data_IF_894793671546
#
_entry.id   IF_894793671546
#
_cell.length_a   1.000
_cell.length_b   1.000
_cell.length_c   1.000
_cell.angle_alpha   90.00
_cell.angle_beta   90.00
_cell.angle_gamma   90.00
#
_symmetry.space_group_name_H-M   'P 1'
#
loop_
_entity.id
_entity.type
_entity.pdbx_description
1 polymer ?
#
# COMPACT_ATOMS: atom_id res chain seq x y z
N UNK A 1 5.71 11.34 18.02
CA UNK A 1 6.81 11.16 17.24
C UNK A 1 6.21 12.13 16.21
N UNK A 2 7.18 13.01 15.61
CA UNK A 2 6.59 13.87 14.07
C UNK A 2 6.06 12.69 12.86
N UNK A 3 4.76 13.58 12.15
CA UNK A 3 4.27 12.06 11.11
C UNK A 3 5.64 12.03 10.14
N UNK A 4 6.32 12.85 9.39
CA UNK A 4 7.20 12.70 8.67
C UNK A 4 8.39 11.57 8.95
N UNK A 5 8.54 11.63 10.09
CA UNK A 5 9.49 10.88 11.15
C UNK A 5 9.36 9.40 10.66
N UNK A 6 7.65 9.15 11.50
CA UNK A 6 7.00 7.94 11.47
C UNK A 6 7.03 7.33 9.52
N UNK A 7 6.49 8.14 8.62
CA UNK A 7 6.22 7.89 7.62
C UNK A 7 7.39 7.55 6.86
N UNK A 8 8.73 8.55 7.21
CA UNK A 8 9.81 7.73 6.01
C UNK A 8 10.41 6.56 7.07
N UNK A 9 10.28 6.34 8.27
CA UNK A 9 10.87 5.21 8.69
C UNK A 9 9.82 3.92 8.03
N UNK A 10 8.37 3.71 7.66
CA UNK A 10 7.93 2.83 7.20
C UNK A 10 8.32 2.92 6.04
N UNK A 11 8.65 3.56 4.88
CA UNK A 11 9.22 3.79 3.22
C UNK A 11 10.11 3.23 3.65
N UNK A 12 11.30 3.52 4.27
CA UNK A 12 12.13 2.87 4.40
C UNK A 12 12.18 1.29 4.52
N UNK A 13 11.42 1.07 5.63
CA UNK A 13 11.44 -0.21 5.85
C UNK A 13 10.74 -1.16 4.88
N UNK A 14 9.36 -0.66 3.97
CA UNK A 14 8.94 -1.39 2.83
C UNK A 14 10.17 -0.92 1.63
N UNK A 15 10.99 -0.05 1.37
CA UNK A 15 12.08 0.20 0.48
C UNK A 15 13.01 -1.24 0.29
N UNK A 16 13.46 -1.25 1.62
CA UNK A 16 14.47 -2.61 2.42
C UNK A 16 14.18 -3.72 1.97
N UNK A 17 12.57 -4.12 2.37
CA UNK A 17 11.81 -5.47 2.04
C UNK A 17 11.91 -5.34 0.60
N UNK A 18 11.19 -4.12 -0.22
CA UNK A 18 11.08 -4.39 -2.00
C UNK A 18 12.63 -4.84 -2.64
N UNK A 19 13.63 -4.53 -2.15
CA UNK A 19 14.78 -4.62 -2.41
C UNK A 19 15.37 -5.99 -2.29
N UNK A 20 15.31 -6.84 -1.19
CA UNK A 20 15.21 -8.29 -0.69
C UNK A 20 14.67 -8.72 -1.59
N UNK A 21 13.07 -8.53 -1.70
CA UNK A 21 12.24 -9.02 -2.70
C UNK A 21 12.42 -9.14 -3.93
N UNK A 22 13.32 -8.45 -4.57
CA UNK A 22 13.49 -8.19 -6.03
C UNK A 22 14.98 -9.16 -5.99
N UNK A 23 15.67 -8.83 -4.85
CA UNK A 23 17.32 -9.93 -4.83
C UNK A 23 16.81 -11.63 -4.80
N UNK A 24 16.27 -11.87 -3.87
CA UNK A 24 15.28 -13.27 -3.90
C UNK A 24 15.06 -13.90 -4.96
N UNK A 25 13.91 -12.66 -5.56
CA UNK A 25 13.26 -13.12 -6.90
C UNK A 25 14.11 -13.50 -8.38
N UNK A 26 15.35 -12.70 -8.19
CA UNK A 26 16.15 -13.16 -9.29
C UNK A 26 17.19 -14.85 -9.28
N UNK A 27 16.43 -15.17 -8.05
CA UNK A 27 17.39 -16.32 -8.04
C UNK A 27 16.02 -17.46 -8.06
N UNK A 28 14.93 -17.40 -8.08
CA UNK A 28 13.65 -18.36 -8.21
C UNK A 28 13.72 -18.55 -9.81
N UNK A 29 13.62 -19.87 -9.54
CA UNK A 29 13.64 -20.51 -10.73
C UNK A 29 12.50 -20.84 -11.63
N UNK A 30 12.11 -20.99 -12.61
CA UNK A 30 10.78 -20.64 -13.77
C UNK A 30 9.96 -22.16 -13.12
N UNK A 31 10.35 -22.99 -13.22
CA UNK A 31 10.16 -24.12 -12.79
C UNK A 31 10.35 -25.00 -11.48
N UNK A 32 9.45 -25.21 -10.13
CA UNK A 32 10.09 -25.87 -9.01
C UNK A 32 10.77 -27.39 -9.29
N UNK A 33 12.17 -27.48 -9.42
CA UNK A 33 12.68 -29.01 -9.06
C UNK A 33 12.66 -29.20 -7.89
N UNK A 34 13.16 -28.47 -6.76
CA UNK A 34 13.46 -28.73 -5.77
C UNK A 34 12.60 -28.28 -4.13
N UNK A 35 12.89 -28.70 -3.61
CA UNK A 35 12.31 -28.60 -2.09
C UNK A 35 12.86 -27.11 -1.23
N UNK A 36 13.84 -26.85 -1.61
CA UNK A 36 14.64 -25.56 -2.12
C UNK A 36 13.80 -24.61 -2.58
N UNK A 37 13.58 -24.80 -3.96
CA UNK A 37 13.09 -23.57 -4.55
C UNK A 37 11.37 -23.47 -4.07
N UNK A 38 10.95 -24.46 -3.48
CA UNK A 38 9.60 -24.07 -3.41
C UNK A 38 9.72 -23.44 -1.50
N UNK A 39 10.88 -23.59 -0.72
CA UNK A 39 11.25 -22.95 0.55
C UNK A 39 10.54 -21.31 -0.11
N UNK A 40 12.38 -21.32 -1.28
CA UNK A 40 12.38 -19.68 -1.31
C UNK A 40 11.49 -18.69 -1.96
N UNK A 41 10.55 -19.96 -2.85
CA UNK A 41 9.25 -19.30 -3.14
C UNK A 41 8.15 -18.62 -2.23
N UNK A 42 8.44 -19.61 -1.27
CA UNK A 42 7.52 -19.38 0.20
C UNK A 42 8.26 -17.64 0.80
N UNK A 43 9.68 -17.93 1.33
CA UNK A 43 9.94 -16.39 1.40
C UNK A 43 9.80 -15.51 0.68
N UNK A 44 9.73 -15.36 -0.37
CA UNK A 44 9.84 -14.32 -0.95
C UNK A 44 8.57 -13.90 -1.10
N UNK A 45 7.29 -14.78 -0.92
CA UNK A 45 5.78 -14.40 -0.99
C UNK A 45 5.52 -13.78 0.61
N UNK A 46 5.95 -14.08 1.38
CA UNK A 46 6.12 -13.89 3.10
C UNK A 46 6.61 -12.18 2.69
N UNK A 47 8.08 -12.33 2.30
CA UNK A 47 8.48 -10.95 2.39
C UNK A 47 8.10 -9.64 1.38
N UNK A 48 7.60 -10.55 0.56
CA UNK A 48 6.42 -9.67 -0.71
C UNK A 48 4.80 -9.24 0.21
N UNK A 49 4.72 -9.93 1.04
CA UNK A 49 3.45 -9.84 1.43
C UNK A 49 4.08 -8.08 3.27
N UNK A 50 4.89 -8.75 4.02
CA UNK A 50 5.32 -7.56 4.67
C UNK A 50 5.79 -6.16 3.86
N UNK A 51 6.65 -6.35 2.58
CA UNK A 51 6.58 -5.05 1.86
C UNK A 51 5.54 -4.02 1.85
N UNK A 52 4.09 -4.94 1.35
CA UNK A 52 3.05 -4.19 0.74
C UNK A 52 2.35 -3.66 2.26
N UNK A 53 2.24 -4.28 3.38
CA UNK A 53 1.83 -3.56 4.47
C UNK A 53 2.52 -2.41 4.82
N UNK A 54 3.82 -3.11 5.06
CA UNK A 54 4.91 -1.67 5.18
C UNK A 54 4.75 -0.44 4.07
N UNK A 55 4.38 -0.62 3.51
CA UNK A 55 3.89 0.16 2.33
C UNK A 55 2.58 1.30 2.66
N UNK A 56 1.57 0.55 2.81
CA UNK A 56 0.30 0.55 2.62
C UNK A 56 0.68 1.34 4.32
N UNK A 57 0.89 1.25 5.27
CA UNK A 57 1.04 2.03 6.24
C UNK A 57 1.44 3.64 6.11
N UNK A 58 2.77 3.52 5.06
CA UNK A 58 3.06 4.73 4.68
C UNK A 58 2.41 5.83 3.85
N UNK A 59 1.65 4.91 2.58
CA UNK A 59 1.03 4.99 1.98
C UNK A 59 -0.48 5.83 2.92
N UNK A 60 -1.39 5.06 3.63
CA UNK A 60 -2.14 5.75 4.55
C UNK A 60 -1.84 7.11 5.46
N UNK A 61 -0.86 6.99 6.09
CA UNK A 61 0.11 8.03 6.69
C UNK A 61 0.03 9.28 5.69
N UNK A 62 0.39 9.18 4.42
CA UNK A 62 0.67 10.36 3.71
C UNK A 62 -0.53 10.97 3.31
N UNK A 63 -1.25 10.18 3.04
CA UNK A 63 -3.42 10.24 2.54
C UNK A 63 -3.49 11.56 3.52
N UNK A 64 -3.51 10.73 4.94
CA UNK A 64 -3.98 11.58 6.19
C UNK A 64 -3.01 12.90 5.65
N UNK A 65 -2.08 13.22 5.96
CA UNK A 65 -1.12 14.49 5.98
C UNK A 65 -1.67 15.10 4.39
N UNK A 66 -1.57 14.66 3.52
CA UNK A 66 -2.09 15.13 2.43
C UNK A 66 -3.22 16.02 2.16
N UNK A 67 -4.33 15.13 2.82
CA UNK A 67 -6.00 15.56 3.11
C UNK A 67 -5.95 16.71 3.75
N UNK A 68 -5.16 16.72 5.04
CA UNK A 68 -5.60 17.95 6.30
C UNK A 68 -4.41 18.73 5.86
N UNK A 69 -3.34 18.63 5.03
CA UNK A 69 -3.07 19.86 4.66
C UNK A 69 -4.01 20.62 3.16
N UNK A 70 -4.90 19.88 2.31
CA UNK A 70 -5.28 20.27 1.54
C UNK A 70 -7.09 21.20 2.32
N UNK A 71 -7.29 20.84 3.29
CA UNK A 71 -8.08 21.08 4.01
C UNK A 71 -7.80 22.66 4.76
N UNK A 72 -6.81 22.91 4.97
CA UNK A 72 -5.82 23.89 5.66
C UNK A 72 -4.95 24.97 4.25
N UNK A 73 -5.15 24.45 3.00
CA UNK A 73 -4.70 25.09 1.86
C UNK A 73 -5.42 26.46 1.89
N UNK A 74 -4.87 27.92 1.24
CA UNK A 74 -4.95 28.84 0.80
C UNK A 74 -5.43 29.38 -0.40
N UNK A 75 -4.60 28.61 -0.80
CA UNK A 75 -4.56 29.02 -2.45
C UNK A 75 -4.63 27.65 -3.13
N UNK A 76 -5.01 27.95 -4.64
CA UNK A 76 -5.12 26.60 -5.81
C UNK A 76 -4.22 25.70 -6.31
N UNK A 77 -3.08 26.67 -6.24
CA UNK A 77 -2.20 25.98 -6.14
C UNK A 77 -1.06 25.15 -5.17
N UNK A 78 -1.67 25.39 -4.24
CA UNK A 78 -1.25 24.51 -2.84
C UNK A 78 -2.35 23.90 -3.24
N UNK A 79 -3.54 23.72 -3.07
CA UNK A 79 -4.39 22.49 -3.06
C UNK A 79 -4.19 21.34 -4.34
N UNK A 80 -3.84 22.14 -5.77
CA UNK A 80 -3.18 21.36 -6.54
C UNK A 80 -2.22 20.29 -6.75
N UNK A 81 -1.43 20.63 -5.50
CA UNK A 81 -0.28 19.58 -5.06
C UNK A 81 -0.98 19.07 -4.27
N UNK A 82 -1.81 19.09 -3.26
CA UNK A 82 -2.25 18.30 -2.03
C UNK A 82 -3.38 16.82 -2.82
N UNK A 83 -3.84 17.75 -4.10
CA UNK A 83 -4.87 16.97 -5.23
C UNK A 83 -4.30 16.03 -5.98
N UNK A 84 -3.25 15.99 -6.43
CA UNK A 84 -2.27 15.28 -7.26
C UNK A 84 -1.51 14.13 -6.45
N UNK A 85 -1.05 14.53 -5.18
CA UNK A 85 -0.49 13.75 -4.31
C UNK A 85 -1.69 12.40 -3.89
N UNK A 86 -2.93 13.17 -3.36
CA UNK A 86 -3.79 11.99 -3.23
C UNK A 86 -3.95 11.32 -3.86
N UNK A 87 -4.47 12.09 -5.50
CA UNK A 87 -4.77 10.74 -6.57
C UNK A 87 -3.77 9.62 -6.88
N UNK A 88 -2.27 10.27 -6.58
CA UNK A 88 -1.09 8.89 -6.68
C UNK A 88 -1.75 8.31 -5.99
N UNK A 89 -1.35 8.33 -4.36
CA UNK A 89 -1.91 8.03 -3.37
C UNK A 89 -2.93 6.72 -3.15
N UNK A 90 -3.65 7.03 -4.23
CA UNK A 90 -5.28 6.03 -4.04
C UNK A 90 -4.84 4.80 -5.03
N UNK A 91 -4.72 5.70 -6.16
CA UNK A 91 -4.07 4.95 -7.36
C UNK A 91 -2.84 3.52 -6.66
N UNK A 92 -1.63 4.22 -6.11
CA UNK A 92 -0.88 3.20 -5.51
C UNK A 92 -1.82 2.21 -4.57
N UNK A 93 -2.11 2.73 -3.39
CA UNK A 93 -2.87 1.67 -2.61
C UNK A 93 -4.05 0.79 -3.51
N UNK A 94 -4.20 0.95 -4.54
CA UNK A 94 -5.27 0.04 -5.39
C UNK A 94 -4.10 -0.99 -5.83
N UNK A 95 -3.45 -0.63 -6.35
CA UNK A 95 -2.15 -1.95 -6.66
C UNK A 95 -1.64 -2.58 -5.78
N UNK A 96 -1.19 -1.96 -4.24
CA UNK A 96 -1.11 -2.86 -3.12
C UNK A 96 -2.19 -4.17 -2.88
N UNK A 97 -3.75 -3.16 -3.27
CA UNK A 97 -4.40 -4.25 -2.33
C UNK A 97 -4.59 -5.32 -3.05
N UNK A 98 -4.48 -5.39 -4.36
CA UNK A 98 -4.66 -6.28 -5.46
C UNK A 98 -3.89 -7.00 -5.40
N UNK A 99 -2.19 -6.58 -5.31
CA UNK A 99 -1.36 -7.42 -4.72
C UNK A 99 -1.34 -8.05 -3.65
N UNK A 100 -1.72 -8.00 -2.75
CA UNK A 100 -1.34 -8.41 -1.68
C UNK A 100 -2.94 -9.49 -1.78
N UNK A 101 -3.81 -9.15 -2.46
CA UNK A 101 -5.08 -10.08 -2.35
C UNK A 101 -4.71 -11.66 -2.99
N UNK A 102 -3.93 -11.20 -4.10
CA UNK A 102 -3.28 -12.43 -5.13
C UNK A 102 -2.61 -13.20 -4.33
N UNK A 103 -1.89 -12.50 -3.00
CA UNK A 103 -0.50 -13.21 -2.45
C UNK A 103 -1.45 -13.62 -1.02
N UNK A 104 -2.77 -13.61 -0.43
CA UNK A 104 -3.19 -13.95 0.33
C UNK A 104 -4.29 -15.20 0.19
N UNK A 105 -4.76 -15.23 -1.08
CA UNK A 105 -5.13 -16.37 -1.89
C UNK A 105 -4.65 -17.09 -2.29
N UNK A 106 -3.54 -16.96 -2.19
CA UNK A 106 -2.34 -18.56 -2.16
C UNK A 106 -1.55 -18.70 -1.25
N UNK A 107 -1.63 -18.11 -0.09
CA UNK A 107 -1.32 -18.25 1.58
C UNK A 107 -2.05 -17.72 2.46
N UNK A 108 -3.04 -18.91 3.34
CA UNK A 108 -4.22 -18.49 3.88
C UNK A 108 -3.80 -17.86 5.60
N UNK A 109 -2.45 -18.11 5.23
CA UNK A 109 -1.91 -17.75 6.89
C UNK A 109 -1.64 -16.32 6.77
N UNK A 110 -1.55 -15.36 5.46
CA UNK A 110 -1.30 -13.86 5.55
C UNK A 110 -3.31 -13.72 5.86
N UNK A 111 -2.66 -12.69 7.00
CA UNK A 111 -3.64 -11.87 7.31
C UNK A 111 -4.94 -11.94 8.62
N UNK A 112 -3.78 -12.49 9.55
CA UNK A 112 -4.14 -13.15 10.43
C UNK A 112 -2.69 -12.82 11.98
N UNK A 113 -2.99 -12.24 12.67
CA UNK A 113 -1.95 -11.58 14.04
C UNK A 113 -2.16 -11.87 14.59
N UNK A 114 -2.07 -13.25 15.39
CA UNK A 114 -1.94 -13.59 16.70
C UNK A 114 -2.08 -13.25 17.82
N UNK A 115 -1.38 -12.41 17.92
CA UNK A 115 -0.33 -11.60 19.48
C UNK A 115 -1.40 -10.99 20.16
N UNK A 116 -2.33 -9.69 18.72
CA UNK A 116 -3.17 -8.83 18.96
C UNK A 116 -5.25 -9.02 18.90
N UNK A 117 -5.37 -10.66 18.08
CA UNK A 117 -6.14 -11.22 17.68
C UNK A 117 -6.82 -10.43 16.50
N UNK A 118 -5.77 -9.79 15.54
CA UNK A 118 -6.57 -8.91 14.78
C UNK A 118 -6.41 -9.63 13.51
N UNK A 119 -7.33 -9.96 12.13
CA UNK A 119 -7.44 -10.21 11.43
C UNK A 119 -8.29 -9.71 9.82
N UNK A 120 -7.39 -9.73 8.60
CA UNK A 120 -8.14 -9.41 7.65
C UNK A 120 -8.40 -10.51 6.94
N UNK A 121 -9.76 -10.44 5.96
CA UNK A 121 -9.58 -12.09 4.93
C UNK A 121 -9.81 -10.53 3.30
N UNK A 122 -9.84 -11.28 2.31
CA UNK A 122 -9.56 -11.38 1.02
C UNK A 122 -10.83 -10.10 0.71
N UNK A 123 -11.58 -10.28 1.25
CA UNK A 123 -12.96 -9.40 1.12
C UNK A 123 -12.56 -7.78 1.52
N UNK A 124 -11.36 -7.77 2.37
CA UNK A 124 -10.90 -6.47 2.84
C UNK A 124 -10.45 -5.84 2.30
N UNK A 125 -9.74 -6.66 1.53
CA UNK A 125 -8.92 -6.09 0.45
C UNK A 125 -9.67 -5.65 -0.86
N UNK A 126 -10.92 -5.72 -0.98
CA UNK A 126 -11.44 -5.62 -2.15
C UNK A 126 -12.05 -4.39 -1.76
N UNK A 127 -12.71 -4.48 -0.38
CA UNK A 127 -13.53 -3.50 -0.24
C UNK A 127 -12.15 -2.13 -0.04
N UNK A 128 -11.43 -2.44 0.46
CA UNK A 128 -10.16 -1.69 0.07
C UNK A 128 -10.32 -0.35 -1.13
N UNK A 129 -10.15 -1.28 -2.00
CA UNK A 129 -9.90 -0.89 -3.63
C UNK A 129 -10.96 -0.46 -3.87
N UNK A 130 -12.65 -0.74 -3.39
CA UNK A 130 -13.67 0.04 -3.86
C UNK A 130 -13.76 1.44 -3.09
N UNK A 131 -13.13 1.53 -1.61
CA UNK A 131 -13.20 2.93 -1.29
C UNK A 131 -12.19 3.65 -1.70
N UNK A 132 -11.02 2.78 -2.28
CA UNK A 132 -10.15 4.14 -2.93
C UNK A 132 -10.77 4.34 -4.39
N UNK A 133 -11.24 3.49 -4.87
CA UNK A 133 -12.04 3.98 -6.13
C UNK A 133 -13.10 4.96 -5.91
N UNK A 134 -14.21 4.94 -5.21
CA UNK A 134 -14.69 5.74 -4.99
C UNK A 134 -14.24 7.18 -4.73
N UNK A 135 -13.04 7.04 -3.79
CA UNK A 135 -12.47 8.46 -3.24
C UNK A 135 -11.51 9.12 -4.80
N UNK A 136 -11.55 7.98 -5.89
CA UNK A 136 -10.98 8.97 -6.95
C UNK A 136 -12.00 9.24 -7.48
N UNK A 137 -12.99 8.77 -7.76
CA UNK A 137 -14.17 9.03 -8.72
C UNK A 137 -15.25 9.79 -8.29
N UNK A 138 -15.66 10.01 -7.43
CA UNK A 138 -16.26 11.04 -6.39
C UNK A 138 -15.69 12.10 -5.85
N UNK A 139 -15.14 11.77 -4.56
CA UNK A 139 -14.70 12.66 -3.69
C UNK A 139 -13.56 13.69 -4.47
N UNK A 140 -11.97 13.16 -5.29
CA UNK A 140 -11.34 13.72 -5.42
C UNK A 140 -11.99 14.74 -6.39
N UNK A 141 -12.90 14.60 -7.95
CA UNK A 141 -13.56 15.50 -8.58
C UNK A 141 -14.54 16.36 -7.87
N UNK A 142 -14.91 16.09 -6.55
CA UNK A 142 -15.55 17.34 -6.16
C UNK A 142 -14.80 18.09 -5.12
N UNK A 143 -13.19 17.72 -4.33
CA UNK A 143 -12.42 19.02 -4.50
C UNK A 143 -12.14 19.63 -5.01
N UNK A 144 -11.41 18.68 -6.20
CA UNK A 144 -10.82 19.81 -7.56
C UNK A 144 -11.73 20.99 -8.28
N UNK A 145 -13.28 20.78 -8.08
CA UNK A 145 -14.36 21.84 -8.25
C UNK A 145 -14.26 23.20 -7.48
N UNK A 146 -13.97 22.56 -6.28
CA UNK A 146 -13.75 23.91 -4.83
C UNK A 146 -12.92 24.49 -5.09
N UNK A 147 -11.81 24.16 -5.67
CA UNK A 147 -10.61 24.57 -6.54
C UNK A 147 -10.64 25.45 -7.75
N UNK A 148 -11.77 25.15 -8.53
CA UNK A 148 -11.98 25.83 -10.11
C UNK A 148 -10.57 24.95 -10.77
N UNK A 149 -10.52 23.88 -10.02
CA UNK A 149 -9.19 22.73 -10.85
C UNK A 149 -9.80 21.67 -11.71
#
# INVERSE_FOLDING_TARGET
>A
YPADVFIAQFEKVANGFGAGVATLSRHLPIKSDSEGDDALRNEVRIARAAELHFRSVANQARFIVARDALAKASAAQEAEKHLTALEHLLRGEIELARQLYAIQRADSRIGFEASNQYYYVPADLIEKVLNCADLLDRWLPEQRQKWKL
#
